data_IF_856926333035
#
_entry.id   IF_856926333035
#
_cell.length_a   1.000
_cell.length_b   1.000
_cell.length_c   1.000
_cell.angle_alpha   90.00
_cell.angle_beta   90.00
_cell.angle_gamma   90.00
#
_symmetry.space_group_name_H-M   'P 1'
#
loop_
_entity.id
_entity.type
_entity.pdbx_description
1 polymer ?
#
# COMPACT_ATOMS: atom_id res chain seq x y z
N UNK A 1 0.19 3.83 10.69
CA UNK A 1 0.80 2.31 10.90
C UNK A 1 0.35 1.54 11.71
N UNK A 2 0.14 2.37 12.95
CA UNK A 2 -0.33 1.35 14.22
C UNK A 2 -1.79 0.60 14.40
N UNK A 3 -2.49 1.66 13.57
CA UNK A 3 -4.03 0.96 13.29
C UNK A 3 -4.16 0.48 12.43
N UNK A 4 -3.52 0.15 11.21
CA UNK A 4 -3.91 -1.16 10.25
C UNK A 4 -3.36 -2.22 10.33
N UNK A 5 -1.86 -1.93 11.29
CA UNK A 5 -1.18 -3.12 11.94
C UNK A 5 -1.90 -3.94 13.01
N UNK A 6 -2.67 -3.24 13.55
CA UNK A 6 -3.22 -3.53 14.91
C UNK A 6 -4.77 -4.40 14.27
N UNK A 7 -5.27 -3.83 13.25
CA UNK A 7 -6.53 -4.23 12.46
C UNK A 7 -6.18 -5.40 11.73
N UNK A 8 -4.88 -5.53 11.21
CA UNK A 8 -4.59 -7.06 10.46
C UNK A 8 -4.30 -8.40 11.69
N UNK A 9 -3.88 -7.90 12.71
CA UNK A 9 -3.62 -8.51 13.85
C UNK A 9 -4.74 -9.40 14.39
N UNK A 10 -5.51 -8.28 14.87
CA UNK A 10 -6.99 -9.07 15.33
C UNK A 10 -7.70 -9.59 14.31
N UNK A 11 -7.75 -9.36 12.99
CA UNK A 11 -8.31 -10.29 12.26
C UNK A 11 -8.25 -11.39 11.93
N UNK A 12 -6.31 -11.77 12.36
CA UNK A 12 -5.36 -12.45 12.23
C UNK A 12 -6.12 -14.50 13.44
N UNK A 13 -6.78 -13.53 14.15
CA UNK A 13 -7.25 -14.30 14.93
C UNK A 13 -8.70 -14.44 15.63
N UNK A 14 -9.75 -13.76 14.46
CA UNK A 14 -10.83 -14.07 14.24
C UNK A 14 -11.23 -14.60 12.81
N UNK A 15 -12.64 -14.56 12.85
CA UNK A 15 -13.35 -15.13 11.49
C UNK A 15 -13.21 -14.92 10.38
N UNK A 16 -12.43 -13.25 10.04
CA UNK A 16 -12.58 -12.73 8.96
C UNK A 16 -11.98 -13.38 7.31
N UNK A 17 -12.44 -13.51 6.23
CA UNK A 17 -12.24 -14.06 5.00
C UNK A 17 -11.07 -13.13 4.66
N UNK A 18 -11.40 -11.91 4.41
CA UNK A 18 -10.61 -10.53 3.87
C UNK A 18 -10.30 -9.65 4.70
N UNK A 19 -9.06 -8.66 4.29
CA UNK A 19 -8.68 -7.53 5.14
C UNK A 19 -8.86 -6.69 3.79
N UNK A 20 -9.74 -5.70 3.32
CA UNK A 20 -9.30 -4.69 3.05
C UNK A 20 -9.01 -3.36 3.33
N UNK A 21 -7.82 -2.99 2.66
CA UNK A 21 -7.30 -1.42 2.91
C UNK A 21 -7.71 -0.82 2.23
N UNK A 22 -8.42 0.40 1.81
CA UNK A 22 -9.15 1.48 1.23
C UNK A 22 -8.20 2.50 1.64
N UNK A 23 -7.57 3.16 0.49
CA UNK A 23 -6.46 4.38 0.42
C UNK A 23 -6.83 4.94 -0.44
N UNK A 24 -6.59 6.62 0.33
CA UNK A 24 -5.56 7.57 -0.63
C UNK A 24 -4.52 8.20 0.07
N UNK A 25 -3.53 7.98 -0.53
CA UNK A 25 -2.24 8.47 0.05
C UNK A 25 -1.43 9.09 -1.23
N UNK A 26 -1.00 10.21 -0.33
CA UNK A 26 -0.40 11.30 -1.17
C UNK A 26 1.09 11.23 -0.58
N UNK A 27 1.39 11.00 0.63
CA UNK A 27 2.67 10.95 1.49
C UNK A 27 2.59 9.87 2.22
N UNK A 28 4.20 9.19 3.02
CA UNK A 28 3.99 8.37 3.98
C UNK A 28 5.35 8.22 4.60
N UNK A 29 5.68 7.95 5.66
CA UNK A 29 6.68 7.56 5.89
C UNK A 29 7.38 6.28 6.30
N UNK A 30 8.85 6.24 5.46
CA UNK A 30 9.28 4.74 5.20
C UNK A 30 8.90 4.11 6.45
N UNK A 31 9.24 3.94 7.70
CA UNK A 31 9.28 3.30 8.52
C UNK A 31 7.80 3.08 9.10
N UNK A 32 6.54 3.59 8.59
CA UNK A 32 5.05 3.35 8.89
C UNK A 32 4.87 2.03 7.52
N UNK A 33 5.08 2.80 6.42
CA UNK A 33 5.50 1.90 5.26
C UNK A 33 6.00 0.22 5.25
N UNK A 34 7.04 -0.13 5.66
CA UNK A 34 7.49 -0.74 6.04
C UNK A 34 7.07 -1.86 6.99
N UNK A 35 6.38 -1.03 8.59
CA UNK A 35 5.52 -1.86 9.19
C UNK A 35 4.34 -2.70 8.84
N UNK A 36 3.48 -1.89 8.07
CA UNK A 36 2.38 -2.41 7.40
C UNK A 36 2.21 -3.54 6.39
N UNK A 37 3.65 -3.24 5.42
CA UNK A 37 4.25 -4.10 4.73
C UNK A 37 4.44 -5.72 5.29
N UNK A 38 5.11 -5.66 6.49
CA UNK A 38 5.46 -6.24 6.72
C UNK A 38 3.95 -7.20 7.80
N UNK A 39 3.34 -6.95 8.47
CA UNK A 39 2.01 -7.13 9.11
C UNK A 39 0.92 -7.54 7.70
N UNK A 40 1.10 -7.23 6.45
CA UNK A 40 0.49 -7.75 5.32
C UNK A 40 1.18 -9.37 5.12
N UNK A 41 2.68 -9.25 4.96
CA UNK A 41 3.53 -10.47 4.72
C UNK A 41 2.92 -11.51 5.51
N UNK A 42 3.04 -11.11 6.81
CA UNK A 42 2.59 -12.02 7.77
C UNK A 42 1.08 -12.92 8.54
N UNK A 43 0.39 -11.65 7.52
CA UNK A 43 -1.23 -12.20 7.94
C UNK A 43 -1.48 -13.64 7.62
N UNK A 44 -2.28 -13.88 8.57
CA UNK A 44 -2.94 -15.51 7.73
C UNK A 44 -4.51 -14.93 7.41
N UNK A 45 -4.68 -13.88 7.08
CA UNK A 45 -5.86 -13.96 5.96
C UNK A 45 -5.08 -13.13 5.27
N UNK A 46 -5.87 -12.93 3.51
CA UNK A 46 -5.71 -12.14 2.36
C UNK A 46 -6.02 -10.88 2.85
N UNK A 47 -5.17 -9.69 2.48
CA UNK A 47 -5.22 -8.26 2.59
C UNK A 47 -5.19 -7.87 1.31
N UNK A 48 -6.22 -7.13 0.55
CA UNK A 48 -6.36 -6.48 -0.42
C UNK A 48 -6.14 -4.99 -0.28
N UNK A 49 -5.26 -4.29 -1.19
CA UNK A 49 -5.37 -2.96 -1.00
C UNK A 49 -6.23 -2.23 -1.88
N UNK A 50 -7.32 -1.29 -1.83
CA UNK A 50 -7.86 -0.66 -2.84
C UNK A 50 -7.57 0.64 -2.46
N UNK A 51 -7.33 1.50 -4.05
CA UNK A 51 -7.22 2.71 -4.05
C UNK A 51 -8.19 3.46 -4.71
N UNK A 52 -9.28 3.82 -3.76
CA UNK A 52 -10.14 4.59 -3.06
C UNK A 52 -10.58 5.59 -2.23
N UNK A 53 -11.99 6.69 -2.50
CA UNK A 53 -12.71 6.82 -3.76
C UNK A 53 -12.14 7.07 -5.11
N UNK A 54 -13.06 7.40 -6.24
CA UNK A 54 -12.78 8.15 -7.44
C UNK A 54 -12.16 9.48 -6.81
N UNK A 55 -10.82 9.59 -7.84
CA UNK A 55 -9.70 10.82 -7.71
C UNK A 55 -8.61 10.25 -6.41
N UNK A 56 -9.01 9.38 -5.80
CA UNK A 56 -7.36 8.97 -5.14
C UNK A 56 -6.48 8.04 -5.58
N UNK A 57 -5.18 8.79 -4.87
CA UNK A 57 -3.74 7.97 -5.05
C UNK A 57 -3.30 6.88 -3.89
N UNK A 58 -2.46 6.03 -4.80
CA UNK A 58 -1.38 5.59 -4.25
C UNK A 58 -0.04 5.62 -4.39
N UNK A 59 0.99 7.24 -3.71
CA UNK A 59 1.61 7.85 -4.32
C UNK A 59 2.85 7.75 -3.15
N UNK A 60 3.74 7.45 -3.18
CA UNK A 60 4.89 7.28 -2.31
C UNK A 60 5.10 5.97 -1.39
N UNK A 61 4.56 5.96 -0.21
CA UNK A 61 4.17 4.65 0.70
C UNK A 61 3.22 4.05 -0.03
N UNK A 62 2.02 4.69 -0.21
CA UNK A 62 1.22 3.91 -1.25
C UNK A 62 1.20 2.85 -2.29
N UNK A 63 2.18 3.57 -2.99
CA UNK A 63 2.18 2.06 -3.75
C UNK A 63 3.03 1.45 -3.54
N UNK A 64 4.39 1.45 -2.61
CA UNK A 64 4.66 0.01 -1.66
C UNK A 64 3.72 -0.75 -1.04
N UNK A 65 2.74 -0.01 -0.18
CA UNK A 65 1.55 -1.05 -0.05
C UNK A 65 0.92 -1.89 -0.79
N UNK A 66 0.25 -1.00 -1.64
CA UNK A 66 -0.29 -1.79 -2.78
C UNK A 66 0.60 -2.58 -3.81
N UNK A 67 1.69 -2.26 -3.70
CA UNK A 67 2.27 -3.86 -4.72
C UNK A 67 3.10 -4.90 -3.62
N UNK A 68 2.88 -4.58 -2.29
CA UNK A 68 3.25 -5.68 -1.40
C UNK A 68 1.83 -6.52 -0.94
N UNK A 69 0.89 -6.11 -1.06
CA UNK A 69 -0.73 -6.67 -0.53
C UNK A 69 -0.98 -7.71 -1.32
N UNK A 70 -1.57 -8.89 -1.01
CA UNK A 70 -2.55 -10.08 -1.67
C UNK A 70 -2.83 -9.73 -3.02
N UNK A 71 -3.85 -9.11 -2.84
CA UNK A 71 -4.62 -8.76 -3.85
C UNK A 71 -4.31 -6.53 -3.77
N UNK A 72 -4.23 -6.51 -4.89
CA UNK A 72 -3.84 -4.98 -5.26
C UNK A 72 -4.94 -4.26 -6.46
N UNK A 73 -6.07 -3.40 -5.98
CA UNK A 73 -6.97 -2.70 -6.40
C UNK A 73 -7.41 -1.67 -6.85
N UNK A 74 -7.66 -1.23 -7.73
CA UNK A 74 -7.97 0.37 -8.30
C UNK A 74 -9.28 0.83 -8.43
N UNK A 75 -9.75 1.75 -7.71
CA UNK A 75 -11.09 2.30 -8.64
C UNK A 75 -10.76 3.30 -10.20
N UNK A 76 -11.80 2.88 -10.68
CA UNK A 76 -11.62 3.97 -12.36
C UNK A 76 -11.30 5.38 -11.96
N UNK A 77 -10.12 6.00 -12.25
CA UNK A 77 -9.79 7.62 -12.42
C UNK A 77 -9.05 7.91 -11.01
N UNK A 78 -8.70 6.80 -10.54
CA UNK A 78 -7.62 6.59 -9.48
C UNK A 78 -5.88 6.63 -10.10
N UNK A 79 -5.02 6.73 -9.63
CA UNK A 79 -3.98 6.75 -10.07
C UNK A 79 -2.63 5.97 -8.94
N UNK A 80 -1.93 5.44 -9.17
CA UNK A 80 0.02 4.88 -8.33
C UNK A 80 0.46 5.31 -9.46
N UNK A 81 1.66 5.58 -8.49
CA UNK A 81 3.31 6.28 -8.96
C UNK A 81 3.97 6.88 -7.58
N UNK A 82 4.84 7.32 -8.50
CA UNK A 82 5.52 8.87 -7.49
C UNK A 82 6.21 8.36 -6.32
N UNK A 83 6.85 7.21 -6.59
CA UNK A 83 7.66 6.11 -5.41
C UNK A 83 9.14 7.30 -4.81
N UNK A 84 9.43 8.06 -5.40
CA UNK A 84 10.51 8.46 -5.21
C UNK A 84 10.60 8.83 -3.64
N UNK A 85 11.43 8.39 -2.96
CA UNK A 85 11.79 9.18 -1.38
C UNK A 85 12.45 10.34 -1.31
N UNK A 86 11.04 11.24 -0.60
CA UNK A 86 11.47 12.78 -0.83
C UNK A 86 12.04 13.01 0.70
N UNK A 87 12.13 12.10 1.46
CA UNK A 87 12.78 12.00 3.00
C UNK A 87 14.49 12.38 2.06
N UNK A 88 15.18 12.90 1.85
CA UNK A 88 15.99 13.17 1.16
C UNK A 88 16.74 14.59 1.05
N UNK A 89 15.54 15.73 1.24
CA UNK A 89 15.84 16.93 0.81
C UNK A 89 16.82 17.84 2.37
N UNK A 90 16.89 16.66 3.05
CA UNK A 90 17.88 17.22 4.28
C UNK A 90 19.36 17.05 4.42
N UNK A 91 19.84 16.12 2.55
CA UNK A 91 21.08 15.92 2.41
C UNK A 91 22.05 16.80 1.61
N UNK A 92 22.86 17.33 2.67
CA UNK A 92 23.60 18.62 2.56
C UNK A 92 23.61 18.54 0.75
N UNK A 93 23.63 20.21 -0.23
CA UNK A 93 24.32 20.15 -1.00
C UNK A 93 26.13 19.96 -0.98
N UNK A 94 26.11 18.49 -1.67
CA UNK A 94 27.40 18.29 -1.87
C UNK A 94 27.72 16.52 -2.49
N UNK A 95 29.13 16.19 -2.91
CA UNK A 95 29.00 15.12 -2.99
C UNK A 95 28.37 14.01 -2.22
N UNK A 96 28.77 13.87 -0.97
CA UNK A 96 28.35 13.20 -0.14
C UNK A 96 26.50 12.90 0.06
N UNK A 97 25.93 14.56 0.05
CA UNK A 97 24.65 14.05 -0.04
C UNK A 97 23.98 13.04 -1.08
N UNK A 98 24.79 13.80 -3.00
CA UNK A 98 24.24 12.87 -3.56
C UNK A 98 24.94 11.53 -3.34
N UNK A 99 25.75 10.40 -2.72
CA UNK A 99 25.59 9.55 -2.27
C UNK A 99 24.84 8.96 -1.76
N UNK A 100 24.41 9.51 -0.81
CA UNK A 100 23.12 8.86 0.06
C UNK A 100 21.85 8.84 -0.89
N UNK A 101 21.69 10.26 -1.50
CA UNK A 101 20.60 10.12 -1.84
C UNK A 101 20.28 8.55 -2.77
N UNK A 102 21.26 8.58 -4.06
CA UNK A 102 21.24 7.87 -4.78
C UNK A 102 21.29 6.38 -3.99
N UNK A 103 21.45 5.86 -2.66
CA UNK A 103 21.67 4.55 -1.65
C UNK A 103 20.73 4.53 -1.43
N UNK A 104 19.51 5.47 -1.34
CA UNK A 104 18.10 5.65 -0.80
C UNK A 104 17.50 5.16 -1.84
N UNK A 105 17.27 5.91 -2.69
CA UNK A 105 16.65 5.31 -4.30
C UNK A 105 17.03 3.65 -4.65
N UNK A 106 18.32 3.54 -4.28
CA UNK A 106 18.50 2.44 -4.77
C UNK A 106 18.40 1.35 -3.75
N UNK A 107 18.37 1.51 -2.79
CA UNK A 107 17.45 0.41 -1.26
C UNK A 107 15.97 0.49 -1.83
N UNK A 108 15.45 1.83 -1.68
CA UNK A 108 13.97 1.65 -2.11
C UNK A 108 13.55 0.52 -3.88
N UNK A 109 14.39 0.82 -4.59
CA UNK A 109 14.11 0.32 -5.96
C UNK A 109 14.19 -1.16 -6.02
N UNK A 110 15.18 -1.67 -5.38
CA UNK A 110 15.44 -2.60 -4.65
C UNK A 110 14.01 -3.57 -4.09
N UNK A 111 13.95 -3.01 -3.11
CA UNK A 111 13.05 -3.30 -2.53
C UNK A 111 11.35 -3.19 -3.05
N UNK A 112 11.09 -2.69 -3.90
CA UNK A 112 10.02 -2.71 -4.43
C UNK A 112 10.04 -3.84 -5.47
N UNK A 113 11.40 -3.63 -6.23
CA UNK A 113 11.22 -4.76 -7.05
C UNK A 113 10.83 -6.08 -6.61
N UNK A 114 11.72 -6.56 -5.46
CA UNK A 114 11.38 -7.51 -4.67
C UNK A 114 9.78 -8.29 -4.41
N UNK A 115 9.30 -6.91 -3.42
CA UNK A 115 8.11 -6.90 -3.70
C UNK A 115 7.16 -7.26 -4.70
N UNK A 116 7.37 -6.55 -5.61
CA UNK A 116 6.41 -6.77 -7.02
C UNK A 116 6.05 -8.62 -7.77
N UNK A 117 7.94 -9.08 -7.48
CA UNK A 117 8.41 -10.14 -7.79
C UNK A 117 7.34 -11.13 -7.01
N UNK A 118 7.69 -10.97 -5.66
CA UNK A 118 6.40 -11.93 -4.81
C UNK A 118 5.19 -11.68 -5.16
N UNK A 119 4.63 -10.82 -5.82
CA UNK A 119 2.96 -11.14 -6.02
C UNK A 119 3.16 -11.35 -7.59
N UNK A 120 4.06 -11.52 -8.20
CA UNK A 120 3.81 -11.47 -9.61
C UNK A 120 3.55 -10.21 -10.34
N UNK A 121 3.86 -9.41 -9.90
CA UNK A 121 3.60 -7.86 -10.59
C UNK A 121 4.49 -7.82 -11.33
N UNK A 122 4.59 -6.56 -12.04
CA UNK A 122 5.43 -5.67 -12.79
C UNK A 122 6.66 -5.09 -12.26
N UNK A 123 7.60 -5.65 -11.95
CA UNK A 123 8.73 -5.53 -11.17
C UNK A 123 9.52 -4.51 -11.82
N UNK A 124 9.53 -4.15 -13.06
CA UNK A 124 10.32 -3.44 -13.78
C UNK A 124 9.63 -1.73 -13.99
N UNK A 125 8.14 -2.08 -14.10
CA UNK A 125 7.55 -0.10 -13.81
C UNK A 125 7.53 -0.49 -12.21
N UNK A 126 7.47 -1.23 -11.20
CA UNK A 126 7.68 -0.66 -10.08
C UNK A 126 8.79 -0.29 -9.67
N UNK A 127 10.40 -0.75 -10.17
CA UNK A 127 11.35 0.21 -10.06
C UNK A 127 11.48 1.34 -10.96
N UNK A 128 11.23 1.40 -11.78
CA UNK A 128 10.62 2.66 -12.72
C UNK A 128 10.64 3.92 -12.16
N UNK A 129 9.10 3.49 -11.11
CA UNK A 129 8.26 4.27 -10.10
C UNK A 129 9.06 5.30 -9.09
N UNK A 130 10.07 3.92 -8.76
CA UNK A 130 11.20 5.20 -7.44
C UNK A 130 12.37 5.35 -8.18
N UNK A 131 12.73 5.24 -9.03
CA UNK A 131 14.04 5.86 -9.84
C UNK A 131 13.20 6.95 -10.84
N UNK A 132 12.57 6.77 -11.51
CA UNK A 132 11.99 8.02 -12.51
C UNK A 132 10.74 8.73 -12.46
N UNK A 133 10.16 8.19 -11.01
CA UNK A 133 8.89 9.12 -10.79
C UNK A 133 7.64 8.88 -11.36
N UNK A 134 7.52 7.87 -11.88
CA UNK A 134 6.41 7.52 -13.14
C UNK A 134 5.14 6.84 -12.35
N UNK A 135 4.50 7.68 -13.13
CA UNK A 135 2.76 7.30 -12.37
C UNK A 135 1.84 7.03 -13.22
N UNK A 136 0.52 6.17 -13.29
CA UNK A 136 -0.05 5.49 -14.07
C UNK A 136 -1.36 5.91 -13.54
N UNK A 137 -2.42 5.61 -14.52
CA UNK A 137 -4.16 5.28 -14.19
C UNK A 137 -4.42 4.55 -13.60
N UNK A 138 -5.70 3.78 -13.15
CA UNK A 138 -6.35 2.69 -12.91
C UNK A 138 -6.04 1.47 -14.28
N UNK A 139 -6.53 2.38 -15.29
CA UNK A 139 -6.46 1.52 -16.44
C UNK A 139 -5.20 0.95 -16.92
N UNK A 140 -4.16 2.27 -17.30
CA UNK A 140 -2.46 1.33 -17.21
C UNK A 140 -2.01 0.88 -16.27
N UNK A 141 -2.11 0.85 -14.83
CA UNK A 141 -1.96 0.10 -13.65
C UNK A 141 -2.32 -1.44 -13.92
N UNK A 142 -3.37 -1.42 -14.22
CA UNK A 142 -3.93 -3.05 -15.21
C UNK A 142 -3.59 -3.60 -16.22
N UNK A 143 -3.65 -2.76 -17.10
CA UNK A 143 -2.61 -3.08 -18.18
C UNK A 143 -1.35 -3.50 -18.27
N UNK A 144 -0.73 -2.87 -17.42
CA UNK A 144 0.48 -2.89 -16.98
C UNK A 144 0.87 -4.53 -15.83
N UNK A 145 0.06 -4.83 -15.57
CA UNK A 145 -0.25 -5.84 -14.09
C UNK A 145 0.84 -5.18 -13.05
N UNK A 146 0.41 -4.10 -12.65
CA UNK A 146 0.64 -3.16 -11.63
C UNK A 146 -0.11 -3.62 -10.43
N UNK A 147 -1.03 -4.33 -11.04
CA UNK A 147 -2.64 -4.05 -10.29
C UNK A 147 -3.26 -5.22 -10.56
N UNK A 148 -3.71 -6.21 -9.57
CA UNK A 148 -4.45 -7.28 -10.25
C UNK A 148 -6.04 -6.79 -10.92
N UNK A 149 -6.79 -6.02 -9.85
CA UNK A 149 -8.03 -5.93 -10.45
C UNK A 149 -8.60 -4.20 -10.25
N UNK A 150 -9.41 -3.57 -11.70
CA UNK A 150 -9.92 -2.48 -11.34
C UNK A 150 -11.42 -2.90 -10.83
N UNK A 151 -12.25 -2.29 -10.00
CA UNK A 151 -13.46 -2.17 -9.81
C UNK A 151 -14.16 -0.78 -9.39
N UNK A 152 -15.39 -0.30 -9.70
CA UNK A 152 -16.25 0.91 -9.30
C UNK A 152 -16.32 0.79 -7.97
N UNK A 153 -16.66 -0.01 -6.78
CA UNK A 153 -16.72 0.37 -5.79
C UNK A 153 -16.26 -1.06 -4.96
N UNK A 154 -16.18 -0.61 -3.25
CA UNK A 154 -16.00 -1.83 -2.38
C UNK A 154 -16.93 -3.15 -2.71
N UNK A 155 -18.36 -2.75 -2.86
CA UNK A 155 -19.18 -4.39 -2.89
C UNK A 155 -19.03 -4.60 -4.17
N UNK A 156 -18.49 -4.42 -5.42
CA UNK A 156 -17.57 -4.75 -6.68
C UNK A 156 -16.43 -5.65 -6.45
N UNK A 157 -15.53 -5.03 -5.34
CA UNK A 157 -14.03 -5.60 -5.06
C UNK A 157 -14.30 -7.06 -4.20
N UNK A 158 -15.46 -6.60 -3.31
CA UNK A 158 -15.96 -8.42 -2.62
C UNK A 158 -16.83 -9.04 -3.46
N UNK A 159 -17.40 -8.55 -4.47
CA UNK A 159 -17.74 -9.87 -5.84
C UNK A 159 -16.97 -10.36 -6.48
N UNK A 160 -16.00 -9.40 -7.08
CA UNK A 160 -14.92 -10.11 -7.90
C UNK A 160 -14.02 -10.70 -7.00
N UNK A 161 -14.02 -10.76 -5.71
CA UNK A 161 -12.67 -11.97 -5.42
C UNK A 161 -13.24 -12.64 -4.59
N UNK A 162 -14.60 -13.05 -4.71
CA UNK A 162 -15.80 -14.76 -4.43
C UNK A 162 -14.89 -15.52 -5.50
N UNK A 163 -14.43 -16.86 -4.49
CA UNK A 163 -14.04 -17.67 -4.90
C UNK A 163 -12.54 -17.78 -6.12
N UNK A 164 -11.52 -16.49 -5.56
CA UNK A 164 -10.21 -16.17 -6.18
C UNK A 164 -9.54 -16.87 -5.59
N UNK A 165 -8.53 -17.39 -5.73
CA UNK A 165 -7.64 -17.96 -5.22
C UNK A 165 -6.52 -17.44 -4.82
N UNK A 166 -5.69 -16.92 -3.66
CA UNK A 166 -5.04 -15.97 -3.11
C UNK A 166 -3.85 -16.83 -2.50
N UNK A 167 -2.45 -16.93 -2.85
CA UNK A 167 -1.37 -16.56 -2.47
C UNK A 167 -1.04 -16.14 -1.14
N UNK A 168 -0.79 -16.90 0.16
CA UNK A 168 0.10 -16.92 1.16
C UNK A 168 1.39 -17.03 1.04
N UNK A 169 1.72 -16.69 2.44
CA UNK A 169 3.15 -17.17 2.31
C UNK A 169 3.59 -18.35 2.30
N UNK A 170 2.71 -19.45 2.81
CA UNK A 170 2.92 -21.09 3.26
C UNK A 170 1.09 -21.89 3.09
N UNK A 171 0.57 -21.25 2.30
CA UNK A 171 -0.83 -22.11 1.94
C UNK A 171 -1.32 -20.59 0.44
N UNK A 172 -2.33 -21.62 -0.22
CA UNK A 172 -2.98 -20.69 -0.76
C UNK A 172 -4.72 -21.07 0.03
N UNK A 173 -5.65 -19.93 -0.46
CA UNK A 173 -6.81 -19.76 0.37
C UNK A 173 -8.01 -19.75 -1.06
N UNK A 174 -8.60 -20.35 -0.83
CA UNK A 174 -9.56 -19.43 -1.94
C UNK A 174 -11.20 -18.70 -1.10
N UNK A 175 -10.97 -17.78 -1.45
CA UNK A 175 -11.57 -16.47 -1.08
C UNK A 175 -13.43 -17.13 -1.10
N UNK A 176 -14.18 -16.78 0.03
CA UNK A 176 -15.63 -16.94 -0.31
C UNK A 176 -16.45 -15.49 0.64
N UNK A 177 -16.40 -14.53 -0.28
CA UNK A 177 -16.38 -13.05 0.32
C UNK A 177 -18.63 -12.67 -0.34
N UNK A 178 -19.04 -13.18 -1.19
CA UNK A 178 -20.10 -12.99 -2.24
C UNK A 178 -21.11 -12.99 -0.56
N UNK A 179 -21.24 -13.99 0.22
CA UNK A 179 -22.29 -13.80 1.49
C UNK A 179 -22.07 -12.94 2.89
N UNK A 180 -20.97 -12.28 2.58
CA UNK A 180 -19.81 -11.73 4.08
C UNK A 180 -20.68 -10.32 4.08
N UNK A 181 -20.61 -10.06 4.84
CA UNK A 181 -20.80 -8.35 5.55
C UNK A 181 -20.01 -7.79 5.86
N UNK A 182 -19.46 -6.73 5.42
CA UNK A 182 -18.63 -5.60 5.36
C UNK A 182 -18.49 -4.80 6.97
N UNK A 183 -17.47 -5.14 7.59
CA UNK A 183 -17.49 -4.22 8.60
C UNK A 183 -16.56 -3.42 8.45
N UNK A 184 -16.84 -1.85 8.56
CA UNK A 184 -16.08 -0.80 8.60
C UNK A 184 -14.96 -0.73 10.22
N UNK A 185 -13.96 0.02 9.86
CA UNK A 185 -13.10 0.03 11.20
C UNK A 185 -12.44 0.66 10.65
N UNK A 186 -12.68 2.52 11.55
CA UNK A 186 -11.84 3.59 11.53
C UNK A 186 -11.32 3.94 12.67
N UNK A 187 -10.37 4.86 12.38
CA UNK A 187 -9.37 5.22 13.16
C UNK A 187 -9.90 5.70 14.88
N UNK A 188 -10.37 5.13 15.41
CA UNK A 188 -10.40 6.43 17.32
C UNK A 188 -10.46 7.77 17.27
N UNK A 189 -11.36 8.41 17.69
CA UNK A 189 -10.58 9.93 18.27
C UNK A 189 -9.70 10.25 18.40
N UNK A 190 -9.10 9.12 20.02
CA UNK A 190 -7.40 9.10 20.34
C UNK A 190 -6.57 8.97 19.03
N UNK A 191 -6.40 7.92 18.09
CA UNK A 191 -5.72 8.03 17.20
C UNK A 191 -5.42 8.85 16.16
N UNK A 192 -6.88 9.72 15.72
CA UNK A 192 -6.76 10.48 14.86
C UNK A 192 -6.44 11.56 15.74
N UNK A 193 -6.19 12.04 16.79
CA UNK A 193 -5.46 13.15 17.45
C UNK A 193 -4.02 12.91 17.76
N UNK A 194 -3.44 11.37 17.93
CA UNK A 194 -1.88 10.94 17.52
C UNK A 194 -1.41 11.01 16.50
N UNK A 195 -2.37 10.45 15.53
CA UNK A 195 -1.76 10.83 13.73
C UNK A 195 -1.50 12.39 13.82
N UNK A 196 -2.10 13.53 13.84
CA UNK A 196 -2.65 14.56 13.87
C UNK A 196 -0.79 15.12 14.92
N UNK A 197 -0.61 14.70 16.03
CA UNK A 197 0.28 15.21 16.62
C UNK A 197 1.47 14.91 16.08
N UNK A 198 1.58 13.58 15.28
CA UNK A 198 3.12 13.30 15.00
C UNK A 198 3.32 12.92 13.42
N UNK A 199 2.69 14.69 13.33
CA UNK A 199 3.06 15.21 11.70
C UNK A 199 3.76 16.15 12.09
N UNK A 200 5.41 15.91 11.46
CA UNK A 200 6.53 16.77 11.63
C UNK A 200 6.10 18.33 11.69
N UNK A 201 4.57 18.92 10.86
CA UNK A 201 4.63 20.39 10.19
C UNK A 201 3.51 20.54 12.14
N UNK A 202 3.35 19.83 12.25
CA UNK A 202 2.20 20.00 13.90
C UNK A 202 3.37 20.15 15.39
N UNK A 203 4.43 19.02 15.43
CA UNK A 203 5.43 19.05 15.81
C UNK A 203 6.44 20.51 16.01
N UNK A 204 6.69 21.33 15.07
CA UNK A 204 7.29 22.63 14.96
C UNK A 204 6.60 23.54 15.45
N UNK A 205 4.47 23.00 15.51
CA UNK A 205 4.28 24.67 15.89
C UNK A 205 3.84 24.68 17.54
N UNK A 206 4.10 22.86 18.01
CA UNK A 206 4.04 22.65 19.65
C UNK A 206 5.80 22.87 20.21
N UNK A 207 6.43 23.07 19.70
CA UNK A 207 8.12 23.90 20.39
C UNK A 207 8.13 24.99 20.63
#
# INVERSE_FOLDING_TARGET
>A
AEFVTHEIRNANTSSEELIVIQMDILRGLDTSMRKIIKAIQSSKIPVASFVSPLGSSAVSSGIFITIASHVAAMEPGTSIGMAHPLNLIGGGEGEQGKLTKEKVVNDASAYIRSLAEERGRNSHWAELSVRNNVSVSAEEALRLNVIDLMVANLDSLVLALDKREVKLMKRIVTLNTADKNIIFREMGARQKILDIISQPDVAYILM
#
